data_IF_192532952896
#
_entry.id   IF_192532952896
#
_cell.length_a   1.000
_cell.length_b   1.000
_cell.length_c   1.000
_cell.angle_alpha   90.00
_cell.angle_beta   90.00
_cell.angle_gamma   90.00
#
_symmetry.space_group_name_H-M   'P 1'
#
loop_
_entity.id
_entity.type
_entity.pdbx_description
1 polymer ?
#
# COMPACT_ATOMS: atom_id res chain seq x y z
N UNK A 1 23.31 35.03 -36.58
CA UNK A 1 22.07 35.32 -37.70
C UNK A 1 21.51 36.15 -36.11
N UNK A 2 21.16 37.85 -37.14
CA UNK A 2 21.08 38.63 -35.94
C UNK A 2 19.14 39.38 -36.04
N UNK A 3 19.02 39.18 -35.00
CA UNK A 3 17.69 40.48 -34.53
C UNK A 3 16.39 40.40 -35.08
N UNK A 4 15.52 40.74 -34.80
CA UNK A 4 14.91 41.39 -33.48
C UNK A 4 12.97 41.00 -32.77
N UNK A 5 13.03 41.40 -31.74
CA UNK A 5 11.85 42.19 -30.73
C UNK A 5 10.98 42.44 -31.48
N UNK A 6 9.95 42.39 -31.14
CA UNK A 6 8.91 43.86 -31.07
C UNK A 6 8.57 43.89 -29.33
N UNK A 7 8.14 44.58 -28.49
CA UNK A 7 7.68 45.04 -27.31
C UNK A 7 6.98 46.03 -27.22
N UNK A 8 5.81 45.76 -26.53
CA UNK A 8 4.80 47.02 -25.37
C UNK A 8 3.61 47.40 -26.17
N UNK A 9 2.65 48.14 -25.79
CA UNK A 9 2.79 48.31 -24.31
C UNK A 9 1.43 48.52 -23.79
N UNK A 10 0.51 48.22 -22.81
CA UNK A 10 -0.37 48.91 -21.73
C UNK A 10 -1.99 49.25 -22.60
N UNK A 11 -2.93 49.20 -21.22
CA UNK A 11 -4.20 49.75 -20.85
C UNK A 11 -5.12 48.76 -21.28
N UNK A 12 -5.99 48.65 -20.17
CA UNK A 12 -7.07 49.70 -18.79
C UNK A 12 -7.36 48.23 -18.09
N UNK A 13 -7.31 48.50 -16.82
CA UNK A 13 -8.20 48.49 -15.29
C UNK A 13 -9.11 47.65 -15.13
N UNK A 14 -8.79 47.12 -13.89
CA UNK A 14 -9.64 47.11 -13.05
C UNK A 14 -10.83 47.52 -12.75
N UNK A 15 -12.13 47.62 -12.10
CA UNK A 15 -12.67 46.86 -10.79
C UNK A 15 -13.69 45.53 -10.63
N UNK A 16 -13.21 44.92 -9.66
CA UNK A 16 -14.48 44.84 -8.38
C UNK A 16 -16.17 44.26 -8.64
N UNK A 17 -16.66 43.25 -8.38
CA UNK A 17 -17.41 43.13 -6.93
C UNK A 17 -18.08 41.52 -7.49
N UNK A 18 -18.17 40.96 -6.47
CA UNK A 18 -19.41 40.61 -5.94
C UNK A 18 -20.20 39.31 -6.11
N UNK A 19 -19.73 37.81 -5.79
CA UNK A 19 -21.41 37.01 -5.65
C UNK A 19 -21.95 36.55 -6.89
N UNK A 20 -21.68 35.47 -7.16
CA UNK A 20 -22.65 34.51 -7.50
C UNK A 20 -22.66 32.94 -6.36
N UNK A 21 -23.66 33.27 -5.90
CA UNK A 21 -24.37 32.09 -5.03
C UNK A 21 -25.21 30.77 -5.96
N UNK A 22 -24.03 29.62 -5.88
CA UNK A 22 -24.75 28.46 -6.65
C UNK A 22 -25.77 28.44 -6.26
N UNK A 23 -26.71 28.07 -7.17
CA UNK A 23 -28.44 27.71 -7.12
C UNK A 23 -27.95 25.75 -7.54
N UNK A 24 -28.36 25.23 -6.28
CA UNK A 24 -28.54 24.00 -6.31
C UNK A 24 -30.09 23.62 -6.71
N UNK A 25 -29.85 22.76 -7.97
CA UNK A 25 -31.19 21.81 -8.16
C UNK A 25 -31.20 20.99 -7.48
N UNK A 26 -31.86 20.66 -6.36
CA UNK A 26 -31.91 19.65 -5.18
C UNK A 26 -32.65 18.19 -6.44
N UNK A 27 -31.98 17.36 -6.92
CA UNK A 27 -31.95 16.00 -7.56
C UNK A 27 -31.85 15.16 -5.97
N UNK A 28 -32.79 14.23 -5.98
CA UNK A 28 -33.57 13.04 -5.49
C UNK A 28 -33.01 12.01 -5.21
N UNK A 29 -32.55 11.70 -3.50
CA UNK A 29 -32.35 10.36 -3.58
C UNK A 29 -31.43 9.07 -3.64
N UNK A 30 -30.14 9.91 -3.79
CA UNK A 30 -28.94 8.80 -3.86
C UNK A 30 -28.46 9.22 -2.24
N UNK A 31 -28.65 7.73 -1.26
CA UNK A 31 -27.44 8.38 -0.31
C UNK A 31 -25.75 8.38 -0.37
N UNK A 32 -25.92 9.69 -1.06
CA UNK A 32 -23.70 9.68 -1.48
C UNK A 32 -23.80 9.90 -0.02
N UNK A 33 -22.71 9.18 0.27
CA UNK A 33 -21.95 8.75 1.38
C UNK A 33 -20.67 10.06 1.33
N UNK A 34 -20.86 11.15 1.91
CA UNK A 34 -19.82 12.03 1.63
C UNK A 34 -18.37 12.00 1.65
N UNK A 35 -17.70 12.02 0.56
CA UNK A 35 -16.57 11.84 0.33
C UNK A 35 -15.69 12.32 1.36
N UNK A 36 -14.93 11.54 1.87
CA UNK A 36 -14.44 11.89 3.08
C UNK A 36 -12.97 12.81 2.95
N UNK A 37 -12.56 13.80 3.58
CA UNK A 37 -11.69 14.52 3.29
C UNK A 37 -10.43 13.86 3.39
N UNK A 38 -9.14 14.14 2.59
CA UNK A 38 -8.07 13.81 2.39
C UNK A 38 -7.38 13.27 4.06
N UNK A 39 -7.64 14.21 4.59
CA UNK A 39 -6.79 13.61 5.81
C UNK A 39 -7.78 12.50 6.80
N UNK A 40 -9.13 12.53 6.82
CA UNK A 40 -9.87 11.53 7.23
C UNK A 40 -10.09 10.30 6.57
N UNK A 41 -9.61 10.47 5.69
CA UNK A 41 -9.21 9.17 4.75
C UNK A 41 -7.83 8.81 4.84
N UNK A 42 -6.90 9.38 5.16
CA UNK A 42 -5.62 8.73 5.80
C UNK A 42 -5.60 8.73 6.80
N UNK A 43 -5.98 8.93 8.33
CA UNK A 43 -6.24 8.76 9.43
C UNK A 43 -7.47 6.95 9.42
N UNK A 44 -8.14 6.96 8.38
CA UNK A 44 -8.88 5.34 8.56
C UNK A 44 -7.94 4.27 7.88
N UNK A 45 -7.15 4.97 6.83
CA UNK A 45 -5.93 3.86 6.20
C UNK A 45 -5.42 3.41 7.33
N UNK A 46 -4.96 4.22 7.95
CA UNK A 46 -3.54 4.63 9.12
C UNK A 46 -4.19 3.72 10.24
N UNK A 47 -5.75 3.60 10.80
CA UNK A 47 -5.90 3.21 11.51
C UNK A 47 -6.44 1.34 11.13
N UNK A 48 -6.22 1.20 10.02
CA UNK A 48 -6.74 -0.58 9.15
C UNK A 48 -5.46 -0.98 8.98
N UNK A 49 -4.15 -0.02 8.82
CA UNK A 49 -2.80 -0.82 8.88
C UNK A 49 -2.50 -1.25 10.44
N UNK A 50 -3.04 -0.16 11.11
CA UNK A 50 -2.95 -0.34 12.96
C UNK A 50 -3.32 -1.73 13.62
N UNK A 51 -5.07 -1.93 12.53
CA UNK A 51 -5.40 -3.08 12.97
C UNK A 51 -4.74 -4.34 12.46
N UNK A 52 -3.81 -4.57 11.10
CA UNK A 52 -3.26 -5.36 10.79
C UNK A 52 -1.61 -5.91 11.22
N UNK A 53 -1.29 -4.90 12.50
CA UNK A 53 -0.27 -4.98 13.29
C UNK A 53 0.69 -4.26 12.67
N UNK A 54 0.63 -3.37 11.83
CA UNK A 54 1.43 -2.79 10.92
C UNK A 54 1.62 -0.95 11.36
N UNK A 55 3.04 -0.56 11.51
CA UNK A 55 2.87 0.62 12.23
C UNK A 55 2.74 1.67 10.67
N UNK A 56 1.72 2.59 10.66
CA UNK A 56 1.55 3.40 9.65
C UNK A 56 2.97 3.94 9.06
N UNK A 57 4.33 5.19 9.61
CA UNK A 57 5.11 5.36 9.63
C UNK A 57 6.18 4.24 8.89
N UNK A 58 6.04 2.86 9.05
CA UNK A 58 7.13 2.10 8.34
C UNK A 58 6.44 1.20 6.84
N UNK A 59 5.12 2.00 6.61
CA UNK A 59 4.80 1.59 4.99
C UNK A 59 5.86 2.46 4.02
N UNK A 60 6.61 1.71 3.59
CA UNK A 60 7.03 2.10 2.39
C UNK A 60 6.88 0.80 0.56
N UNK A 61 6.41 1.96 -0.32
CA UNK A 61 7.01 1.04 -1.35
C UNK A 61 7.62 1.35 -2.12
N UNK A 62 7.84 0.67 -3.25
CA UNK A 62 9.19 1.38 -4.33
C UNK A 62 8.92 0.84 -5.91
N UNK A 63 8.87 1.24 -6.89
CA UNK A 63 8.39 1.53 -7.95
C UNK A 63 9.84 0.76 -8.92
N UNK A 64 9.47 -0.59 -9.75
CA UNK A 64 10.44 -1.18 -10.10
C UNK A 64 9.99 -1.86 -11.57
N UNK A 65 10.14 -0.53 -12.46
CA UNK A 65 9.48 -1.62 -13.95
C UNK A 65 9.44 -2.54 -14.64
N UNK A 66 8.28 -3.22 -14.53
CA UNK A 66 8.19 -4.32 -15.06
C UNK A 66 8.00 -5.63 -13.81
N UNK A 67 7.65 -5.01 -12.60
CA UNK A 67 7.41 -5.62 -11.46
C UNK A 67 6.04 -5.13 -11.41
N UNK A 68 5.12 -6.23 -10.63
CA UNK A 68 3.96 -5.80 -10.23
C UNK A 68 3.66 -6.07 -8.55
N UNK A 69 3.29 -5.52 -7.98
CA UNK A 69 2.96 -6.04 -6.19
C UNK A 69 1.74 -7.10 -6.08
N UNK A 70 2.30 -8.10 -5.53
CA UNK A 70 1.72 -9.36 -4.86
C UNK A 70 0.96 -8.55 -3.73
N UNK A 71 -0.41 -8.56 -3.83
CA UNK A 71 -1.20 -7.71 -2.88
C UNK A 71 -1.68 -8.93 -1.51
N UNK A 72 -1.60 -10.33 -1.95
CA UNK A 72 -1.12 -11.29 -0.56
C UNK A 72 0.01 -11.23 -0.15
N UNK A 73 1.27 -10.88 -0.51
CA UNK A 73 2.28 -10.59 0.60
C UNK A 73 2.44 -9.16 1.30
N UNK A 74 1.49 -8.40 1.05
CA UNK A 74 1.40 -7.09 2.29
C UNK A 74 1.88 -7.67 3.73
N UNK A 75 1.90 -7.91 4.72
CA UNK A 75 2.06 -7.53 5.79
C UNK A 75 2.67 -7.04 6.65
N UNK A 76 2.97 -7.87 7.95
CA UNK A 76 3.47 -7.68 9.05
C UNK A 76 5.39 -7.93 9.09
N UNK A 77 6.10 -7.36 9.36
CA UNK A 77 7.46 -7.51 8.92
C UNK A 77 8.31 -7.59 10.60
N UNK A 78 8.77 -8.87 11.41
CA UNK A 78 8.82 -8.37 13.02
C UNK A 78 7.91 -8.39 13.54
N UNK A 79 8.13 -7.03 14.54
CA UNK A 79 7.01 -6.62 15.71
C UNK A 79 5.80 -5.41 14.84
N UNK A 80 6.20 -4.70 14.16
CA UNK A 80 5.37 -3.51 13.40
C UNK A 80 5.87 -2.56 12.08
N UNK A 81 6.68 -4.34 11.51
CA UNK A 81 7.39 -3.39 10.24
C UNK A 81 6.24 -3.85 9.13
N UNK A 82 6.82 -3.40 7.75
CA UNK A 82 6.07 -4.24 6.33
C UNK A 82 6.84 -4.64 5.50
N UNK A 83 6.14 -5.81 5.26
CA UNK A 83 6.86 -6.06 4.52
C UNK A 83 5.72 -6.28 3.09
N UNK A 84 6.40 -6.26 1.84
CA UNK A 84 5.27 -7.21 0.23
C UNK A 84 6.56 -6.93 -0.78
N UNK A 85 6.16 -7.97 -1.36
CA UNK A 85 6.61 -8.33 -2.70
C UNK A 85 6.46 -8.24 -3.84
N UNK A 86 7.21 -7.99 -4.91
CA UNK A 86 6.76 -7.27 -6.23
C UNK A 86 7.20 -8.88 -7.11
N UNK A 87 6.32 -8.72 -8.15
CA UNK A 87 6.88 -10.22 -8.86
C UNK A 87 6.55 -9.42 -10.52
N UNK A 88 7.66 -10.24 -11.43
CA UNK A 88 7.96 -10.27 -12.81
C UNK A 88 7.86 -11.11 -13.63
N UNK A 89 7.10 -11.39 -14.71
CA UNK A 89 7.56 -12.40 -15.38
C UNK A 89 8.35 -13.06 -15.54
N UNK A 90 8.89 -14.55 -15.56
CA UNK A 90 9.54 -15.31 -15.43
C UNK A 90 10.28 -15.45 -14.43
N UNK A 91 9.25 -15.60 -13.35
CA UNK A 91 9.49 -15.50 -11.46
C UNK A 91 10.73 -15.25 -11.06
N UNK A 92 11.00 -13.96 -11.41
CA UNK A 92 12.25 -12.93 -10.58
C UNK A 92 11.04 -12.33 -9.64
N UNK A 93 11.34 -11.82 -8.48
CA UNK A 93 11.12 -11.38 -7.19
C UNK A 93 11.78 -10.30 -6.67
N UNK A 94 11.21 -8.60 -6.25
CA UNK A 94 12.11 -7.90 -5.19
C UNK A 94 10.91 -8.17 -4.17
N UNK A 95 11.60 -8.23 -2.65
CA UNK A 95 11.02 -8.15 -1.96
C UNK A 95 11.33 -6.88 -0.87
N UNK A 96 10.87 -6.23 -0.26
CA UNK A 96 11.04 -4.81 0.51
C UNK A 96 10.62 -5.20 1.85
N UNK A 97 11.60 -4.91 2.43
CA UNK A 97 11.30 -4.95 3.83
C UNK A 97 11.57 -3.58 4.71
N UNK A 98 10.60 -3.40 5.75
CA UNK A 98 10.61 -2.04 6.70
C UNK A 98 10.51 -2.25 7.98
N UNK A 99 11.29 -1.82 8.90
CA UNK A 99 11.56 -1.72 10.48
C UNK A 99 12.39 -0.81 10.82
N UNK A 100 12.25 -0.70 12.27
CA UNK A 100 12.56 0.42 13.43
C UNK A 100 14.33 0.12 13.22
N UNK A 101 15.10 0.92 12.72
CA UNK A 101 16.38 0.55 12.82
C UNK A 101 17.40 1.28 11.96
N UNK A 102 18.83 1.36 11.70
CA UNK A 102 19.48 1.63 10.61
C UNK A 102 19.90 1.11 9.28
N UNK A 103 20.62 1.83 8.57
CA UNK A 103 21.29 1.03 7.20
C UNK A 103 22.56 0.55 7.58
N UNK A 104 23.18 0.75 9.02
CA UNK A 104 24.35 0.46 9.28
C UNK A 104 25.07 -1.08 9.26
N UNK A 105 23.57 -1.99 9.62
CA UNK A 105 23.84 -3.20 9.65
C UNK A 105 23.03 -3.97 8.52
N UNK A 106 23.22 -3.48 7.07
CA UNK A 106 22.47 -4.10 6.34
C UNK A 106 23.24 -5.48 6.17
N UNK A 107 22.17 -6.34 5.83
CA UNK A 107 23.07 -7.77 5.77
C UNK A 107 23.22 -8.26 4.17
N UNK A 108 23.75 -8.71 3.73
CA UNK A 108 24.36 -9.47 2.89
C UNK A 108 23.59 -9.71 1.82
N UNK A 109 23.17 -9.22 0.71
CA UNK A 109 22.40 -9.43 -0.37
C UNK A 109 21.04 -8.37 -0.76
N UNK A 110 21.40 -7.54 0.61
CA UNK A 110 19.82 -6.62 0.01
C UNK A 110 20.68 -5.00 0.02
N UNK A 111 19.69 -4.62 -0.52
CA UNK A 111 20.23 -2.73 -0.30
C UNK A 111 19.10 -2.56 0.61
N UNK A 112 20.28 -1.71 1.46
CA UNK A 112 19.24 -0.84 2.66
C UNK A 112 19.27 0.85 2.53
N UNK A 113 18.25 1.37 2.46
CA UNK A 113 18.00 2.70 2.42
C UNK A 113 17.00 3.39 3.82
N UNK A 114 17.87 4.39 4.10
CA UNK A 114 17.56 4.97 5.90
C UNK A 114 16.67 6.57 5.10
N UNK A 115 15.18 6.04 4.53
CA UNK A 115 14.48 7.37 4.21
C UNK A 115 14.13 8.11 5.18
N UNK A 116 13.99 7.77 6.84
CA UNK A 116 14.24 8.41 8.04
C UNK A 116 14.64 8.36 9.08
N UNK A 117 14.95 9.01 10.46
CA UNK A 117 15.83 8.72 10.94
C UNK A 117 15.22 7.40 11.98
N UNK A 118 15.97 6.44 12.42
CA UNK A 118 15.09 5.10 13.13
C UNK A 118 14.57 4.57 12.56
N UNK A 119 14.61 4.78 11.25
CA UNK A 119 14.29 3.33 9.91
C UNK A 119 14.61 2.89 8.81
N UNK A 120 14.76 1.74 8.58
CA UNK A 120 15.22 1.29 7.57
C UNK A 120 14.44 0.42 6.60
N UNK A 121 14.72 0.58 5.55
CA UNK A 121 14.33 -0.22 4.52
C UNK A 121 15.18 -1.21 4.08
N UNK A 122 14.84 -2.57 3.45
CA UNK A 122 15.47 -3.40 2.92
C UNK A 122 14.98 -4.25 1.65
N UNK A 123 15.91 -3.93 0.83
CA UNK A 123 15.77 -4.36 -0.38
C UNK A 123 16.38 -5.74 -1.12
N UNK A 124 15.92 -6.83 -1.21
CA UNK A 124 16.67 -7.70 -1.84
C UNK A 124 15.26 -8.46 -2.91
N UNK A 125 16.23 -9.67 -3.49
CA UNK A 125 15.34 -10.06 -4.21
C UNK A 125 15.78 -11.35 -5.19
N UNK A 126 14.83 -12.28 -6.15
CA UNK A 126 15.01 -13.95 -6.46
C UNK A 126 15.41 -13.66 -8.01
N UNK A 127 16.36 -14.33 -8.54
CA UNK A 127 16.76 -14.06 -10.13
C UNK A 127 17.01 -12.18 -10.23
N UNK A 128 16.67 -11.02 -9.50
CA UNK A 128 16.89 -9.98 -10.38
C UNK A 128 18.18 -9.73 -9.60
N UNK A 129 18.67 -8.85 -10.60
CA UNK A 129 20.70 -8.09 -10.31
C UNK A 129 20.49 -7.16 -9.88
N UNK A 130 21.85 -6.73 -9.30
CA UNK A 130 22.10 -5.83 -7.79
C UNK A 130 21.57 -4.27 -8.68
N UNK A 131 21.74 -3.94 -10.12
CA UNK A 131 21.02 -2.78 -10.57
C UNK A 131 19.73 -2.42 -10.58
N UNK A 132 18.75 -3.55 -10.77
CA UNK A 132 17.30 -3.81 -10.25
C UNK A 132 17.29 -3.38 -8.82
N UNK A 133 17.84 -4.17 -8.13
CA UNK A 133 17.40 -3.70 -6.53
C UNK A 133 18.18 -2.04 -6.23
N UNK A 134 18.83 -1.85 -6.64
CA UNK A 134 19.63 -0.37 -6.38
C UNK A 134 18.71 0.65 -6.90
N UNK A 135 17.87 0.67 -8.31
CA UNK A 135 17.16 1.27 -8.53
C UNK A 135 15.82 1.21 -7.89
N UNK A 136 15.17 0.33 -7.15
CA UNK A 136 14.01 -0.27 -6.59
C UNK A 136 14.68 0.12 -5.32
N UNK A 137 15.60 0.63 -4.24
CA UNK A 137 15.98 1.17 -3.37
C UNK A 137 16.02 2.39 -3.47
N UNK A 138 16.36 3.03 -4.81
CA UNK A 138 16.46 4.96 -5.13
C UNK A 138 15.11 5.08 -5.11
N UNK A 139 14.18 4.18 -5.68
CA UNK A 139 12.38 4.66 -5.80
C UNK A 139 11.92 4.16 -4.54
N UNK A 140 12.31 3.76 -3.37
CA UNK A 140 11.54 3.87 -2.34
C UNK A 140 10.96 4.91 -1.72
N UNK A 141 9.76 5.20 -1.08
CA UNK A 141 8.89 6.33 -0.75
C UNK A 141 7.49 5.71 0.14
N UNK A 142 7.03 7.14 0.45
CA UNK A 142 5.84 6.67 1.33
C UNK A 142 4.61 6.97 0.47
N UNK A 143 3.78 5.76 0.80
CA UNK A 143 2.47 5.57 -0.19
C UNK A 143 1.64 6.66 -0.05
N UNK A 144 1.36 7.13 -1.68
CA UNK A 144 -0.12 7.78 -1.61
C UNK A 144 -1.07 7.63 -0.81
N UNK A 145 -2.30 8.36 -0.26
CA UNK A 145 -3.38 7.41 -0.42
C UNK A 145 -3.51 6.31 -1.02
N UNK A 146 -4.19 6.96 -2.46
CA UNK A 146 -4.18 5.93 -3.54
C UNK A 146 -3.69 4.63 -3.49
N UNK A 147 -2.52 4.71 -3.51
CA UNK A 147 -1.21 3.62 -3.37
C UNK A 147 -1.58 2.71 -2.24
N UNK A 148 -1.75 3.25 -0.68
CA UNK A 148 -2.29 2.71 -0.01
C UNK A 148 -3.62 2.02 0.02
N UNK A 149 -4.63 2.49 -0.49
CA UNK A 149 -5.57 2.02 -0.88
C UNK A 149 -5.57 0.84 -1.87
N UNK A 150 -4.71 0.76 -2.57
CA UNK A 150 -4.29 -0.59 -3.49
C UNK A 150 -3.52 -1.59 -2.70
N UNK A 151 -2.86 -1.03 -1.91
CA UNK A 151 -2.10 -1.65 -1.04
C UNK A 151 -2.92 -2.70 0.02
N UNK A 152 -4.06 -2.39 0.57
CA UNK A 152 -4.37 -3.35 1.52
C UNK A 152 -6.07 -3.82 0.90
N UNK A 153 -6.31 -4.77 1.31
CA UNK A 153 -7.51 -5.97 0.80
C UNK A 153 -8.56 -4.38 1.16
N UNK A 154 -9.63 -5.21 0.01
CA UNK A 154 -10.68 -4.07 0.49
C UNK A 154 -11.32 -4.94 2.25
N UNK A 155 -11.71 -3.40 2.79
CA UNK A 155 -12.89 -3.73 4.30
C UNK A 155 -13.66 -4.90 4.31
N UNK A 156 -13.74 -6.13 4.52
CA UNK A 156 -14.54 -7.16 5.18
C UNK A 156 -16.20 -6.13 5.17
N UNK A 157 -16.72 -6.63 4.26
CA UNK A 157 -18.10 -6.10 4.25
C UNK A 157 -18.72 -7.34 5.63
N UNK A 158 -19.59 -5.55 6.46
CA UNK A 158 -20.42 -6.39 7.52
C UNK A 158 -21.16 -7.56 7.26
N UNK A 159 -20.71 -8.57 6.46
CA UNK A 159 -21.49 -9.95 6.69
C UNK A 159 -22.64 -10.27 7.61
N UNK A 160 -23.76 -10.68 7.91
CA UNK A 160 -24.43 -11.03 9.34
C UNK A 160 -23.43 -12.07 9.43
N UNK A 161 -23.39 -12.33 10.58
CA UNK A 161 -22.63 -13.26 10.82
C UNK A 161 -23.19 -15.38 10.22
N UNK A 162 -22.41 -15.91 9.96
CA UNK A 162 -22.80 -16.84 9.30
C UNK A 162 -23.38 -17.86 10.60
N UNK A 163 -24.77 -18.13 10.70
CA UNK A 163 -25.31 -18.93 11.59
C UNK A 163 -24.82 -20.42 11.47
N UNK A 164 -24.26 -20.51 12.39
CA UNK A 164 -23.82 -21.80 12.08
C UNK A 164 -24.85 -22.78 12.91
N UNK A 165 -25.44 -23.09 11.87
CA UNK A 165 -26.79 -24.25 11.84
C UNK A 165 -26.17 -25.40 12.91
N UNK A 166 -27.01 -25.64 13.79
CA UNK A 166 -26.51 -26.84 15.13
C UNK A 166 -26.31 -27.53 14.03
N UNK A 167 -25.14 -28.12 14.37
CA UNK A 167 -23.96 -29.43 14.69
C UNK A 167 -24.99 -30.61 14.91
N UNK A 168 -25.63 -31.56 13.91
CA UNK A 168 -26.13 -32.44 14.63
C UNK A 168 -25.18 -33.29 15.52
N UNK A 169 -26.08 -33.72 16.72
CA UNK A 169 -25.94 -34.71 18.11
C UNK A 169 -25.10 -35.40 17.78
N UNK A 170 -24.78 -35.92 16.53
CA UNK A 170 -23.74 -37.37 16.33
C UNK A 170 -22.96 -36.19 15.26
N UNK A 171 -21.85 -36.61 15.45
CA UNK A 171 -20.68 -35.79 15.13
C UNK A 171 -20.29 -37.24 13.76
N UNK A 172 -19.84 -36.16 12.49
CA UNK A 172 -20.08 -35.92 11.33
C UNK A 172 -18.69 -37.49 11.00
N UNK A 173 -18.83 -38.98 11.89
CA UNK A 173 -17.74 -39.88 11.71
C UNK A 173 -16.95 -39.64 11.18
N UNK A 174 -15.66 -38.78 11.56
CA UNK A 174 -14.45 -38.18 10.55
C UNK A 174 -13.54 -39.34 10.63
N UNK A 175 -13.19 -39.78 9.08
CA UNK A 175 -12.32 -40.79 8.93
C UNK A 175 -11.62 -41.11 9.67
N UNK A 176 -11.91 -42.84 10.60
CA UNK A 176 -10.44 -43.01 10.61
C UNK A 176 -9.10 -43.09 10.22
N UNK A 177 -8.64 -42.33 10.88
CA UNK A 177 -7.18 -41.96 10.15
C UNK A 177 -6.26 -42.72 11.00
N UNK A 178 -6.17 -44.25 11.44
CA UNK A 178 -5.44 -44.98 12.02
C UNK A 178 -4.79 -45.37 10.81
N UNK A 179 -3.13 -44.64 11.67
CA UNK A 179 -1.93 -45.65 10.72
C UNK A 179 -2.03 -47.19 11.10
N UNK A 180 -1.66 -47.76 10.04
CA UNK A 180 -1.69 -48.89 10.39
C UNK A 180 0.18 -49.18 11.27
N UNK A 181 0.01 -49.81 12.10
CA UNK A 181 1.66 -50.12 12.88
C UNK A 181 2.12 -51.24 12.13
N UNK A 182 3.42 -51.08 11.86
CA UNK A 182 3.83 -51.50 10.56
C UNK A 182 3.85 -53.05 10.53
N UNK A 183 4.01 -53.58 9.25
CA UNK A 183 4.09 -55.35 9.62
C UNK A 183 5.77 -54.79 9.45
N UNK A 184 6.49 -55.94 10.45
CA UNK A 184 7.28 -56.39 10.26
C UNK A 184 7.97 -57.69 9.53
#
# INVERSE_FOLDING_TARGET
MIRPIRALPLLLLLPALLTACGTEKADAGGTRTPTPRATERQAELDARLRSLGIAPELVYVTDVPGFTLAQQSVGVNGDDGFSAAYWAEGGAVVHLYAERGGAADCPGGYVCVAPAKGRVVRIGGEKVSDDVLRKAADAVHRPSPAELTALLPPAPTATTPVERGDLPSYGDEAPDNGVPEGAG
#
